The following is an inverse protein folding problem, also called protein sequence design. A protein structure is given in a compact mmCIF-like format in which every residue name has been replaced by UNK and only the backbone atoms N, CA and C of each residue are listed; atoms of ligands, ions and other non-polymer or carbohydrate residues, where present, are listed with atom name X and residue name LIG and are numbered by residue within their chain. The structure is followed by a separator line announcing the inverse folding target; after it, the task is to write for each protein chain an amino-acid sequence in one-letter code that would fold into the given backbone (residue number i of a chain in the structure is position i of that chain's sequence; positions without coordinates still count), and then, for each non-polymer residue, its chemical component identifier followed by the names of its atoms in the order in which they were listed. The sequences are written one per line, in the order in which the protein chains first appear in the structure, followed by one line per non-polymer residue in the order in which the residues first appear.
data_IF_344167287668
#
_entry.id   IF_344167287668
#
_cell.length_a   1.000
_cell.length_b   1.000
_cell.length_c   1.000
_cell.angle_alpha   90.00
_cell.angle_beta   90.00
_cell.angle_gamma   90.00
#
_symmetry.space_group_name_H-M   'P 1'
#
loop_
_entity.id
_entity.type
_entity.pdbx_description
1 polymer ?
#
# COMPACT_ATOMS: atom_id res chain seq x y z
N UNK A 1 -59.58 32.94 -33.54
CA UNK A 1 -58.77 33.01 -34.37
C UNK A 1 -57.28 33.35 -33.04
N UNK A 2 -56.41 32.85 -33.57
CA UNK A 2 -54.98 32.94 -33.06
C UNK A 2 -54.18 33.82 -34.09
N UNK A 3 -53.31 34.48 -33.79
CA UNK A 3 -52.22 34.72 -33.31
C UNK A 3 -51.38 35.94 -32.46
N UNK A 4 -50.92 35.62 -31.48
CA UNK A 4 -49.24 35.99 -31.17
C UNK A 4 -48.76 37.13 -31.13
N UNK A 5 -47.78 38.24 -30.05
CA UNK A 5 -46.89 37.43 -29.80
C UNK A 5 -46.62 38.46 -28.44
N UNK A 6 -44.85 38.32 -27.77
CA UNK A 6 -44.94 37.72 -26.41
C UNK A 6 -44.51 38.44 -24.58
N UNK A 7 -44.04 37.87 -23.98
CA UNK A 7 -43.74 38.24 -22.99
C UNK A 7 -42.46 38.41 -22.62
N UNK A 8 -41.89 39.54 -22.77
CA UNK A 8 -40.91 40.30 -21.73
C UNK A 8 -40.70 41.62 -21.06
N UNK A 9 -41.04 41.68 -20.04
CA UNK A 9 -41.02 42.90 -19.04
C UNK A 9 -41.59 42.95 -17.67
N UNK A 10 -40.87 41.87 -16.95
CA UNK A 10 -41.00 41.41 -15.65
C UNK A 10 -39.84 40.86 -15.25
N UNK A 11 -38.91 41.50 -15.69
CA UNK A 11 -37.58 41.30 -14.98
C UNK A 11 -36.07 42.45 -15.09
N UNK A 12 -36.70 43.65 -15.10
CA UNK A 12 -35.46 44.95 -15.06
C UNK A 12 -36.05 46.20 -14.24
N UNK A 13 -35.79 45.39 -12.61
CA UNK A 13 -35.99 46.58 -11.50
C UNK A 13 -35.47 46.16 -10.47
N UNK A 14 -34.36 45.28 -10.80
CA UNK A 14 -33.77 44.59 -8.94
C UNK A 14 -32.07 44.92 -9.51
N UNK A 15 -31.56 45.08 -10.45
CA UNK A 15 -29.87 44.81 -11.26
C UNK A 15 -29.76 46.82 -11.19
N UNK A 16 -30.27 47.53 -10.10
CA UNK A 16 -29.33 48.39 -10.18
C UNK A 16 -29.65 49.36 -8.84
N UNK A 17 -29.47 48.70 -7.94
CA UNK A 17 -28.67 49.03 -6.44
C UNK A 17 -27.84 48.20 -5.38
N UNK A 18 -26.82 47.44 -6.90
CA UNK A 18 -25.56 47.05 -6.42
C UNK A 18 -24.36 47.01 -6.93
N UNK A 19 -24.30 48.26 -7.58
CA UNK A 19 -23.64 48.48 -8.41
C UNK A 19 -22.74 49.78 -8.28
N UNK A 20 -23.26 50.53 -6.92
CA UNK A 20 -22.37 51.57 -6.46
C UNK A 20 -21.96 51.62 -5.09
N UNK A 21 -22.11 50.36 -4.16
CA UNK A 21 -21.07 50.43 -3.12
C UNK A 21 -19.33 49.33 -3.74
N UNK A 22 -19.89 48.95 -4.58
CA UNK A 22 -18.26 48.26 -5.36
C UNK A 22 -17.07 49.48 -5.45
N UNK A 23 -17.65 50.18 -5.89
CA UNK A 23 -16.95 51.44 -6.58
C UNK A 23 -16.10 52.37 -5.18
N UNK A 24 -16.51 52.49 -4.25
CA UNK A 24 -15.75 53.05 -2.85
C UNK A 24 -14.95 52.98 -2.13
N UNK A 25 -14.64 51.18 -2.60
CA UNK A 25 -13.42 50.52 -1.69
C UNK A 25 -12.23 50.28 -1.98
N UNK A 26 -11.80 51.05 -3.20
CA UNK A 26 -11.13 51.00 -3.90
C UNK A 26 -10.24 51.97 -4.12
N UNK A 27 -10.21 53.13 -3.14
CA UNK A 27 -9.34 54.31 -2.97
C UNK A 27 -8.65 54.17 -1.34
N UNK A 28 -8.57 53.18 -0.65
CA UNK A 28 -7.33 53.78 0.59
C UNK A 28 -6.16 52.70 0.34
N UNK A 29 -5.08 53.20 -0.24
CA UNK A 29 -3.82 52.89 -0.47
C UNK A 29 -3.27 51.90 0.84
N UNK A 30 -2.79 50.35 1.32
CA UNK A 30 -2.42 49.99 2.25
C UNK A 30 -1.02 49.29 1.09
N UNK A 31 0.53 49.78 2.39
CA UNK A 31 1.85 48.73 1.21
C UNK A 31 1.68 47.22 0.93
N UNK A 32 1.93 47.31 -0.45
CA UNK A 32 2.06 46.56 -1.11
C UNK A 32 2.95 45.22 -0.59
N UNK A 33 2.59 44.34 -0.28
CA UNK A 33 3.26 43.07 0.66
C UNK A 33 4.43 42.19 -0.69
N UNK A 34 5.71 42.43 -0.16
CA UNK A 34 6.85 42.20 -1.12
C UNK A 34 6.43 40.84 -1.79
N UNK A 35 6.97 41.06 -3.22
CA UNK A 35 7.18 39.94 -4.04
C UNK A 35 7.74 38.79 -3.77
N UNK A 36 7.36 37.94 -3.47
CA UNK A 36 7.64 35.91 -3.40
C UNK A 36 8.30 35.83 -4.47
N UNK A 37 9.54 36.08 -5.26
CA UNK A 37 10.36 35.76 -6.47
C UNK A 37 9.88 34.06 -6.07
N UNK A 38 9.90 33.76 -6.96
CA UNK A 38 10.36 31.62 -7.34
C UNK A 38 11.63 31.44 -6.93
N UNK A 39 11.86 30.48 -5.70
CA UNK A 39 13.16 29.72 -5.38
C UNK A 39 13.68 29.43 -6.57
N UNK A 40 14.88 30.20 -6.96
CA UNK A 40 15.62 29.65 -7.81
C UNK A 40 16.36 28.45 -7.38
N UNK A 41 16.39 27.23 -8.20
CA UNK A 41 17.55 25.92 -8.30
C UNK A 41 18.88 26.44 -7.84
N UNK A 42 18.64 26.25 -6.08
CA UNK A 42 19.30 26.26 -5.60
C UNK A 42 20.49 24.98 -5.91
N UNK A 43 21.50 25.30 -6.51
CA UNK A 43 22.71 23.61 -6.89
C UNK A 43 23.40 23.64 -5.92
N UNK A 44 22.87 23.21 -4.43
CA UNK A 44 23.59 23.24 -3.32
C UNK A 44 24.59 21.79 -3.44
N UNK A 45 26.05 22.22 -3.80
CA UNK A 45 26.92 21.21 -3.40
C UNK A 45 27.20 21.32 -2.00
N UNK A 46 26.64 20.86 -1.21
CA UNK A 46 26.86 20.74 0.20
C UNK A 46 27.30 19.09 0.46
N UNK A 47 28.66 19.10 0.39
CA UNK A 47 29.27 18.05 1.18
C UNK A 47 28.75 17.50 2.61
N UNK A 48 28.35 16.43 3.20
CA UNK A 48 27.82 16.09 4.07
C UNK A 48 29.20 15.59 4.90
N UNK A 49 29.95 16.68 6.18
CA UNK A 49 30.62 16.90 7.43
C UNK A 49 30.04 16.01 8.67
N UNK A 50 30.14 15.43 9.03
CA UNK A 50 30.31 15.14 10.51
C UNK A 50 28.94 14.56 10.84
N UNK A 51 28.95 13.10 11.38
CA UNK A 51 28.46 12.19 12.59
C UNK A 51 29.97 12.75 13.65
N UNK A 52 29.20 13.20 14.95
CA UNK A 52 29.71 13.22 16.27
C UNK A 52 30.28 11.58 16.82
N UNK A 53 31.00 12.00 16.76
CA UNK A 53 31.79 10.22 17.51
C UNK A 53 31.52 9.45 18.76
N UNK A 54 31.86 8.29 18.60
CA UNK A 54 31.43 7.73 20.12
C UNK A 54 32.12 8.24 21.12
N UNK A 55 30.95 7.37 22.22
CA UNK A 55 31.37 7.94 23.40
C UNK A 55 31.55 6.07 23.51
N UNK A 56 32.04 5.70 24.76
CA UNK A 56 32.25 4.05 25.04
C UNK A 56 31.25 3.22 25.74
N UNK A 57 30.90 1.94 25.07
CA UNK A 57 30.20 1.35 25.86
C UNK A 57 30.92 0.33 27.15
N UNK A 58 30.69 0.05 28.36
CA UNK A 58 31.17 -0.64 29.11
C UNK A 58 31.15 -1.80 28.82
N UNK A 59 32.15 -2.81 29.42
CA UNK A 59 31.99 -4.32 28.63
C UNK A 59 31.16 -4.71 30.42
N UNK A 60 30.47 -5.64 29.71
CA UNK A 60 30.08 -6.90 30.15
C UNK A 60 31.22 -7.98 30.41
N UNK A 61 31.29 -8.39 31.97
CA UNK A 61 32.16 -9.63 32.11
C UNK A 61 31.11 -10.58 33.31
N UNK A 62 31.04 -11.44 33.27
CA UNK A 62 30.69 -12.53 34.02
C UNK A 62 31.54 -13.38 34.83
N UNK A 63 31.11 -14.52 35.73
CA UNK A 63 30.07 -14.36 36.29
C UNK A 63 30.78 -14.70 37.64
N UNK A 64 30.35 -14.76 38.96
CA UNK A 64 30.27 -15.12 40.19
C UNK A 64 28.88 -15.42 41.03
N UNK A 65 28.79 -16.61 41.87
CA UNK A 65 27.69 -16.92 42.42
C UNK A 65 28.49 -17.97 43.89
N UNK A 66 27.61 -18.28 44.78
CA UNK A 66 27.21 -17.67 46.27
C UNK A 66 27.83 -17.15 47.20
N UNK A 67 26.94 -16.28 48.11
CA UNK A 67 26.96 -16.59 49.28
C UNK A 67 25.80 -16.62 50.16
N UNK A 68 25.36 -17.16 51.53
CA UNK A 68 24.21 -17.06 51.83
C UNK A 68 24.41 -15.86 52.99
N UNK A 69 23.38 -15.36 53.64
CA UNK A 69 23.10 -15.13 55.26
C UNK A 69 22.08 -15.06 55.79
N UNK A 70 21.28 -15.99 56.53
CA UNK A 70 20.32 -15.77 56.94
C UNK A 70 19.71 -14.53 58.13
N UNK A 71 17.90 -14.13 58.26
CA UNK A 71 17.59 -14.57 59.65
C UNK A 71 16.23 -14.24 59.32
N UNK A 72 15.16 -14.93 59.53
CA UNK A 72 14.13 -15.42 60.74
C UNK A 72 13.72 -14.23 61.51
N UNK A 73 12.49 -13.88 61.85
CA UNK A 73 11.22 -14.38 62.47
C UNK A 73 10.33 -13.53 61.39
N UNK A 74 8.88 -13.96 61.69
CA UNK A 74 8.16 -14.89 62.78
C UNK A 74 7.07 -15.24 62.17
N UNK A 75 6.68 -16.32 62.10
CA UNK A 75 5.19 -17.24 61.34
C UNK A 75 3.92 -16.46 62.70
N UNK A 76 2.63 -16.08 61.80
CA UNK A 76 1.71 -16.81 62.63
C UNK A 76 0.28 -16.60 61.67
N UNK A 77 -0.36 -18.13 61.89
CA UNK A 77 -0.77 -19.00 61.47
C UNK A 77 -2.56 -18.63 61.24
N UNK A 78 -2.74 -19.30 59.88
CA UNK A 78 -4.21 -20.07 59.95
C UNK A 78 -5.59 -18.87 59.42
N UNK A 79 -6.15 -19.47 58.11
CA UNK A 79 -7.68 -19.54 58.46
C UNK A 79 -7.90 -19.73 56.79
N UNK A 80 -8.69 -20.87 56.66
CA UNK A 80 -9.97 -22.10 56.32
C UNK A 80 -10.64 -21.25 55.06
N UNK A 81 -10.19 -20.99 54.03
CA UNK A 81 -11.75 -20.24 52.92
C UNK A 81 -12.15 -21.15 52.22
N UNK A 82 -13.05 -22.28 51.60
CA UNK A 82 -14.08 -22.59 50.75
C UNK A 82 -13.17 -22.37 49.21
N UNK A 83 -12.83 -23.52 48.50
CA UNK A 83 -12.91 -24.19 47.32
C UNK A 83 -14.25 -23.92 46.76
N UNK A 84 -15.00 -23.32 45.92
CA UNK A 84 -16.08 -23.42 45.18
C UNK A 84 -15.93 -23.34 43.73
N UNK A 85 -15.75 -24.76 43.32
CA UNK A 85 -15.79 -25.31 42.03
C UNK A 85 -17.10 -24.82 41.05
N UNK A 86 -17.50 -23.62 40.62
CA UNK A 86 -18.88 -23.48 38.99
C UNK A 86 -18.07 -23.75 37.72
N UNK A 87 -18.66 -24.73 37.15
CA UNK A 87 -18.53 -24.91 35.99
C UNK A 87 -18.71 -23.68 34.69
N UNK A 88 -17.89 -24.03 33.45
CA UNK A 88 -17.40 -23.16 32.39
C UNK A 88 -18.70 -22.21 32.02
N UNK A 89 -19.19 -21.04 32.23
CA UNK A 89 -20.62 -20.30 31.11
C UNK A 89 -19.69 -20.01 30.30
N UNK A 90 -20.32 -20.28 29.27
CA UNK A 90 -19.97 -20.48 27.63
C UNK A 90 -18.87 -19.11 27.14
N UNK A 91 -17.59 -19.73 26.49
CA UNK A 91 -17.09 -18.75 25.17
C UNK A 91 -18.45 -18.39 24.27
N UNK A 92 -19.35 -17.04 24.34
CA UNK A 92 -19.80 -16.30 23.49
C UNK A 92 -18.48 -15.39 22.95
N UNK A 93 -18.51 -15.83 21.40
CA UNK A 93 -18.01 -14.94 20.19
C UNK A 93 -17.61 -13.50 20.98
N UNK A 94 -16.59 -13.28 20.88
CA UNK A 94 -15.92 -11.32 21.10
C UNK A 94 -16.73 -10.67 20.58
N UNK A 95 -17.93 -9.51 21.07
CA UNK A 95 -18.37 -8.70 20.50
C UNK A 95 -17.34 -7.81 19.74
N UNK A 96 -17.64 -7.56 17.97
CA UNK A 96 -17.17 -6.41 18.13
C UNK A 96 -18.26 -5.62 18.08
N UNK A 97 -17.70 -4.61 18.89
CA UNK A 97 -18.13 -3.40 19.49
C UNK A 97 -17.99 -2.14 17.63
N UNK A 98 -19.70 -2.18 17.51
CA UNK A 98 -20.13 -1.50 16.29
C UNK A 98 -19.59 0.34 16.82
N UNK A 99 -18.58 0.56 16.20
CA UNK A 99 -18.12 2.45 16.59
C UNK A 99 -19.25 2.95 16.65
N UNK A 100 -20.16 4.28 17.87
CA UNK A 100 -21.42 4.79 17.54
C UNK A 100 -20.70 6.07 16.43
N UNK A 101 -21.99 6.54 15.99
CA UNK A 101 -21.17 7.88 15.02
C UNK A 101 -20.78 8.94 16.09
N UNK A 102 -21.25 9.26 17.04
CA UNK A 102 -20.97 10.14 18.01
C UNK A 102 -19.53 9.86 18.86
N UNK A 103 -19.00 8.84 18.42
CA UNK A 103 -18.10 8.17 19.08
C UNK A 103 -16.51 8.82 18.46
N UNK A 104 -17.18 9.07 16.88
CA UNK A 104 -15.99 9.44 15.76
C UNK A 104 -15.75 10.84 15.66
N UNK A 105 -14.28 11.17 15.72
CA UNK A 105 -13.76 12.38 16.03
C UNK A 105 -12.94 12.65 14.97
N UNK A 106 -12.44 12.02 13.44
CA UNK A 106 -11.71 12.54 12.49
C UNK A 106 -12.57 11.43 11.56
N UNK A 107 -13.84 11.70 10.99
CA UNK A 107 -14.33 11.47 9.74
C UNK A 107 -13.45 11.53 8.43
N UNK A 108 -13.04 10.58 7.83
CA UNK A 108 -12.64 10.19 6.83
C UNK A 108 -13.41 9.77 5.46
N UNK A 109 -14.51 11.12 4.80
CA UNK A 109 -15.34 10.50 3.84
C UNK A 109 -15.05 11.13 2.46
N UNK A 110 -13.53 10.17 2.37
CA UNK A 110 -12.84 10.25 0.85
C UNK A 110 -13.63 9.21 0.34
N UNK A 111 -13.44 9.83 -0.96
CA UNK A 111 -14.08 8.75 -2.21
C UNK A 111 -13.40 8.11 -2.89
N UNK A 112 -12.89 6.89 -3.25
CA UNK A 112 -12.63 6.29 -4.35
C UNK A 112 -12.98 7.03 -5.80
N UNK A 113 -12.40 7.47 -5.92
CA UNK A 113 -11.66 7.82 -7.61
C UNK A 113 -11.12 6.95 -8.48
N UNK A 114 -10.49 6.09 -8.31
CA UNK A 114 -10.12 4.59 -8.81
C UNK A 114 -10.06 3.62 -7.34
N UNK A 115 -10.46 2.94 -8.24
CA UNK A 115 -10.70 1.50 -6.94
C UNK A 115 -10.73 0.23 -7.85
N UNK A 116 -9.71 -0.95 -7.83
CA UNK A 116 -9.92 -1.60 -8.72
C UNK A 116 -10.56 -3.25 -7.67
N UNK A 117 -10.99 -2.83 -7.13
CA UNK A 117 -12.05 -3.75 -6.08
C UNK A 117 -11.30 -5.08 -5.76
N UNK A 118 -12.16 -5.74 -5.72
CA UNK A 118 -11.81 -7.35 -5.09
C UNK A 118 -10.67 -8.09 -6.15
N UNK A 119 -11.17 -7.45 -7.03
CA UNK A 119 -10.29 -8.05 -8.16
C UNK A 119 -8.95 -8.84 -8.26
N UNK A 120 -7.67 -7.31 -7.65
CA UNK A 120 -6.59 -7.83 -6.92
C UNK A 120 -6.71 -8.50 -5.86
N UNK A 121 -7.49 -8.71 -5.09
CA UNK A 121 -7.63 -10.11 -3.96
C UNK A 121 -8.18 -11.20 -4.08
N UNK A 122 -8.95 -11.05 -5.28
CA UNK A 122 -9.52 -12.60 -5.87
C UNK A 122 -8.39 -13.26 -6.70
N UNK A 123 -7.19 -14.38 -5.83
CA UNK A 123 -7.26 -15.22 -6.54
C UNK A 123 -7.66 -16.62 -7.18
N UNK A 124 -7.59 -16.63 -8.49
CA UNK A 124 -8.05 -17.68 -8.79
C UNK A 124 -7.21 -19.05 -8.80
N UNK A 125 -7.14 -19.57 -8.17
CA UNK A 125 -5.95 -21.05 -8.21
C UNK A 125 -7.19 -21.68 -9.07
N UNK A 126 -6.61 -22.75 -10.44
CA UNK A 126 -7.51 -23.84 -10.78
C UNK A 126 -6.97 -24.91 -9.86
N UNK A 127 -7.93 -25.83 -9.25
CA UNK A 127 -7.26 -26.98 -8.49
C UNK A 127 -7.25 -27.83 -9.50
N UNK A 128 -5.92 -28.33 -9.85
CA UNK A 128 -5.59 -29.20 -10.64
C UNK A 128 -6.02 -30.56 -9.86
N UNK A 129 -7.04 -30.67 -10.13
CA UNK A 129 -7.63 -32.42 -9.77
C UNK A 129 -6.88 -33.59 -10.77
N UNK A 130 -5.33 -34.09 -9.70
CA UNK A 130 -4.95 -35.49 -10.55
C UNK A 130 -5.93 -36.60 -10.59
N UNK A 131 -6.76 -36.74 -11.20
CA UNK A 131 -7.59 -37.77 -11.39
C UNK A 131 -6.61 -38.88 -11.99
N UNK A 132 -6.31 -39.43 -11.26
CA UNK A 132 -5.10 -40.97 -11.20
C UNK A 132 -5.96 -42.11 -11.52
N UNK A 133 -6.21 -42.07 -12.94
CA UNK A 133 -7.17 -43.34 -13.82
C UNK A 133 -5.85 -44.18 -13.81
N UNK A 134 -5.94 -45.57 -13.00
CA UNK A 134 -5.72 -46.38 -13.38
C UNK A 134 -6.57 -47.24 -14.14
N UNK A 135 -5.85 -47.67 -15.62
CA UNK A 135 -6.48 -48.38 -16.41
C UNK A 135 -5.81 -49.58 -17.04
N UNK A 136 -5.52 -50.47 -16.86
CA UNK A 136 -4.92 -51.43 -17.11
C UNK A 136 -4.92 -51.50 -18.99
N UNK A 137 -3.27 -51.89 -19.84
CA UNK A 137 -3.77 -52.07 -20.88
C UNK A 137 -3.84 -53.58 -20.92
N UNK A 138 -5.03 -53.82 -22.21
CA UNK A 138 -4.73 -55.05 -23.30
C UNK A 138 -4.69 -54.74 -24.67
N UNK A 139 -3.93 -55.66 -25.36
CA UNK A 139 -3.75 -55.30 -26.84
C UNK A 139 -5.23 -56.05 -27.39
N UNK A 140 -5.72 -55.28 -28.75
CA UNK A 140 -5.51 -56.74 -29.59
C UNK A 140 -6.67 -55.86 -31.19
N UNK A 141 -6.01 -55.79 -32.07
CA UNK A 141 -6.46 -56.33 -33.59
C UNK A 141 -8.14 -55.31 -34.30
N UNK A 142 -7.16 -55.00 -35.14
CA UNK A 142 -7.99 -54.39 -36.33
C UNK A 142 -9.38 -55.47 -36.79
N UNK A 143 -10.43 -55.29 -37.80
CA UNK A 143 -10.81 -55.26 -39.40
C UNK A 143 -11.96 -54.89 -39.36
N UNK A 144 -12.69 -54.04 -40.61
CA UNK A 144 -13.79 -53.85 -40.73
C UNK A 144 -14.62 -54.30 -41.66
N UNK A 145 -15.46 -54.15 -43.11
CA UNK A 145 -16.64 -53.08 -42.65
C UNK A 145 -17.38 -53.71 -43.53
N UNK A 146 -19.24 -53.15 -43.17
CA UNK A 146 -19.94 -53.45 -44.32
C UNK A 146 -21.54 -52.29 -43.89
N UNK A 147 -22.02 -51.98 -44.85
CA UNK A 147 -22.86 -51.37 -45.68
C UNK A 147 -24.73 -51.47 -44.79
N UNK A 148 -25.70 -51.32 -44.36
CA UNK A 148 -26.60 -50.40 -45.79
C UNK A 148 -27.90 -49.56 -44.85
N UNK A 149 -28.19 -48.40 -44.90
CA UNK A 149 -29.62 -48.48 -45.28
C UNK A 149 -30.96 -48.63 -44.11
N UNK A 150 -31.32 -47.20 -43.72
CA UNK A 150 -32.89 -47.32 -43.74
C UNK A 150 -33.72 -48.20 -43.04
N UNK A 151 -34.80 -47.80 -42.38
CA UNK A 151 -36.42 -47.63 -42.82
C UNK A 151 -36.93 -46.71 -41.99
N UNK A 152 -37.51 -46.01 -41.83
CA UNK A 152 -38.43 -45.06 -40.88
C UNK A 152 -39.73 -45.64 -40.51
N UNK A 153 -40.78 -45.45 -39.07
CA UNK A 153 -42.18 -45.66 -39.53
C UNK A 153 -42.72 -46.00 -37.92
N UNK A 154 -43.64 -45.14 -37.13
CA UNK A 154 -44.19 -45.29 -36.14
C UNK A 154 -44.08 -45.43 -34.73
N UNK A 155 -44.35 -44.02 -33.83
CA UNK A 155 -45.74 -43.48 -33.33
C UNK A 155 -46.30 -44.84 -32.78
N UNK A 156 -47.05 -44.65 -31.08
CA UNK A 156 -47.11 -44.20 -29.83
C UNK A 156 -47.32 -44.72 -28.62
N UNK A 157 -46.27 -43.84 -27.76
CA UNK A 157 -46.36 -44.39 -26.07
C UNK A 157 -47.57 -44.91 -25.84
N UNK A 158 -47.65 -45.79 -24.86
CA UNK A 158 -48.55 -46.08 -23.83
C UNK A 158 -47.78 -45.51 -22.62
N UNK A 159 -47.88 -45.25 -21.48
CA UNK A 159 -47.75 -44.70 -20.08
C UNK A 159 -46.89 -45.93 -19.18
N UNK A 160 -45.37 -45.08 -18.72
CA UNK A 160 -45.70 -45.23 -17.26
C UNK A 160 -44.43 -44.89 -16.41
N UNK A 161 -44.26 -43.55 -15.93
CA UNK A 161 -43.56 -43.39 -14.52
C UNK A 161 -41.97 -43.81 -14.01
N UNK A 162 -40.81 -43.24 -14.51
CA UNK A 162 -40.05 -43.29 -13.04
C UNK A 162 -39.07 -42.06 -13.56
N UNK A 163 -38.29 -41.30 -12.33
CA UNK A 163 -37.69 -40.10 -11.69
C UNK A 163 -36.74 -39.60 -13.08
N UNK A 164 -36.74 -38.66 -13.56
CA UNK A 164 -35.82 -38.11 -14.14
C UNK A 164 -34.69 -37.59 -13.40
N UNK A 165 -33.56 -38.22 -13.46
CA UNK A 165 -32.24 -37.75 -13.07
C UNK A 165 -31.91 -36.45 -13.35
N UNK A 166 -31.74 -35.54 -12.30
CA UNK A 166 -30.97 -34.11 -12.97
C UNK A 166 -29.52 -34.55 -13.23
N UNK A 167 -29.14 -33.94 -14.65
CA UNK A 167 -27.93 -33.65 -15.04
C UNK A 167 -26.95 -33.11 -14.53
N UNK A 168 -26.46 -33.32 -12.88
CA UNK A 168 -25.00 -33.11 -12.37
C UNK A 168 -23.92 -32.34 -13.50
N UNK A 169 -24.38 -31.17 -13.88
CA UNK A 169 -23.11 -30.16 -14.41
C UNK A 169 -22.10 -30.83 -14.08
N UNK A 170 -20.96 -30.57 -14.11
CA UNK A 170 -19.69 -30.97 -13.03
C UNK A 170 -19.35 -29.31 -13.42
N UNK A 171 -19.67 -28.68 -12.04
CA UNK A 171 -19.48 -27.34 -11.92
C UNK A 171 -17.67 -27.39 -11.43
N UNK A 172 -16.62 -26.87 -12.32
CA UNK A 172 -15.06 -26.71 -11.96
C UNK A 172 -15.42 -26.26 -10.57
N UNK A 173 -15.13 -26.50 -9.27
CA UNK A 173 -15.07 -25.81 -8.13
C UNK A 173 -14.00 -25.17 -8.40
N UNK A 174 -14.01 -23.85 -8.13
CA UNK A 174 -13.06 -22.69 -7.74
C UNK A 174 -12.63 -23.07 -6.69
N UNK A 175 -11.69 -23.52 -5.81
CA UNK A 175 -10.90 -22.79 -4.37
C UNK A 175 -10.81 -21.60 -4.69
N UNK A 176 -11.58 -20.83 -4.19
CA UNK A 176 -11.37 -18.87 -3.65
C UNK A 176 -10.49 -19.37 -2.82
N UNK A 177 -8.75 -19.15 -3.09
CA UNK A 177 -7.47 -18.81 -2.22
C UNK A 177 -8.10 -17.35 -2.62
N UNK A 178 -6.96 -17.36 -0.93
CA UNK A 178 -7.00 -15.70 -0.18
C UNK A 178 -5.66 -15.27 -0.60
N UNK A 179 -5.17 -14.07 -0.84
CA UNK A 179 -4.17 -13.30 -1.18
C UNK A 179 -3.21 -13.64 0.17
N UNK A 180 -2.38 -14.58 0.38
CA UNK A 180 -1.09 -14.36 1.38
C UNK A 180 -0.63 -13.33 2.20
N UNK A 181 0.09 -12.34 1.23
CA UNK A 181 0.42 -11.21 1.24
C UNK A 181 0.25 -10.17 0.08
N UNK A 182 -0.55 -9.12 0.92
CA UNK A 182 -1.26 -8.05 0.01
C UNK A 182 -0.22 -6.91 0.50
N UNK A 183 0.41 -6.16 -0.16
CA UNK A 183 1.85 -5.01 0.07
C UNK A 183 0.64 -3.82 -0.95
N UNK A 184 0.59 -3.06 -0.44
CA UNK A 184 0.12 -1.63 -0.70
C UNK A 184 1.39 -0.59 -0.66
N UNK A 185 1.55 0.54 -2.03
CA UNK A 185 2.45 1.05 -2.20
C UNK A 185 2.15 2.33 -1.70
N UNK A 186 2.77 3.01 -1.06
CA UNK A 186 2.70 4.89 -1.21
C UNK A 186 3.27 5.21 -1.89
N UNK A 187 2.56 5.96 -3.29
CA UNK A 187 3.06 6.55 -4.38
C UNK A 187 2.76 7.93 -4.53
N UNK A 188 3.02 8.88 -5.27
CA UNK A 188 2.60 10.13 -5.72
C UNK A 188 2.39 10.16 -7.28
N UNK A 189 1.10 10.55 -7.80
CA UNK A 189 0.57 10.53 -8.89
C UNK A 189 1.58 10.69 -9.78
N UNK A 190 2.43 11.73 -9.54
CA UNK A 190 3.67 11.94 -10.25
C UNK A 190 4.56 10.99 -10.80
N UNK A 191 4.48 9.68 -9.73
CA UNK A 191 5.67 9.20 -9.57
C UNK A 191 5.63 7.95 -10.98
N UNK A 192 5.27 7.96 -11.93
CA UNK A 192 5.06 6.85 -12.93
C UNK A 192 6.10 5.67 -13.07
N UNK A 193 7.35 6.49 -13.09
CA UNK A 193 8.51 5.31 -13.24
C UNK A 193 9.04 4.89 -12.28
N UNK A 194 8.66 5.25 -11.07
CA UNK A 194 8.80 4.32 -10.00
C UNK A 194 7.74 2.94 -9.87
N UNK A 195 6.44 3.20 -9.81
CA UNK A 195 5.68 2.21 -10.02
C UNK A 195 5.93 1.50 -11.30
N UNK A 196 6.09 2.11 -12.39
CA UNK A 196 6.68 1.43 -13.74
C UNK A 196 7.88 0.44 -13.36
N UNK A 197 8.80 0.84 -12.48
CA UNK A 197 9.75 0.41 -11.75
C UNK A 197 9.60 -1.42 -10.62
N UNK A 198 8.64 -0.84 -10.15
CA UNK A 198 8.36 -1.86 -9.46
C UNK A 198 7.21 -3.48 -9.86
N UNK A 199 6.74 -2.53 -10.89
CA UNK A 199 6.12 -3.83 -12.06
C UNK A 199 7.27 -4.27 -12.67
N UNK A 200 8.15 -3.70 -12.88
CA UNK A 200 9.22 -4.23 -13.31
C UNK A 200 10.16 -5.82 -13.04
N UNK A 201 10.26 -5.01 -11.36
CA UNK A 201 11.46 -5.67 -10.63
C UNK A 201 10.75 -6.80 -9.50
N UNK A 202 10.70 -6.18 -8.35
CA UNK A 202 10.29 -6.63 -6.92
C UNK A 202 8.85 -7.19 -7.12
N UNK A 203 7.73 -5.89 -7.36
CA UNK A 203 6.58 -6.13 -7.79
C UNK A 203 5.91 -6.77 -8.83
N UNK A 204 6.84 -7.39 -9.25
CA UNK A 204 6.67 -8.24 -10.92
C UNK A 204 5.09 -9.45 -11.13
N UNK A 205 4.65 -9.21 -12.05
CA UNK A 205 3.30 -10.24 -11.76
C UNK A 205 3.91 -12.17 -11.54
N UNK A 206 5.67 -12.01 -11.91
CA UNK A 206 5.61 -13.63 -11.55
C UNK A 206 6.37 -13.43 -10.28
N UNK A 207 6.94 -12.50 -9.71
CA UNK A 207 7.59 -12.43 -7.98
C UNK A 207 6.20 -12.62 -7.37
N UNK A 208 5.16 -11.66 -7.61
CA UNK A 208 3.82 -11.77 -7.10
C UNK A 208 3.09 -13.00 -6.46
N UNK A 209 3.14 -13.66 -7.71
CA UNK A 209 2.31 -14.99 -8.20
C UNK A 209 3.26 -16.18 -7.20
N UNK A 210 4.10 -16.37 -7.33
CA UNK A 210 5.35 -17.42 -6.76
C UNK A 210 5.19 -17.32 -5.12
N UNK A 211 4.93 -15.68 -4.41
CA UNK A 211 4.84 -15.64 -3.22
C UNK A 211 3.09 -15.06 -2.58
N UNK A 212 2.23 -15.91 -3.30
CA UNK A 212 0.70 -15.53 -2.87
C UNK A 212 0.44 -14.02 -2.99
N UNK A 213 0.80 -13.29 -3.43
CA UNK A 213 1.00 -11.66 -3.36
C UNK A 213 0.16 -10.98 -4.12
N UNK A 214 0.02 -9.71 -3.59
CA UNK A 214 -0.96 -8.83 -4.32
C UNK A 214 -0.59 -7.82 -4.27
N UNK A 215 -0.14 -6.75 -5.11
CA UNK A 215 -0.30 -5.25 -4.98
C UNK A 215 -0.82 -4.25 -5.36
N UNK A 216 -1.15 -3.49 -5.05
CA UNK A 216 -1.96 -1.60 -5.39
C UNK A 216 -1.06 -0.76 -5.21
N UNK A 217 -1.07 0.52 -5.31
CA UNK A 217 -0.68 1.43 -5.42
C UNK A 217 -1.53 2.79 -4.64
N UNK A 218 -1.60 3.37 -3.71
CA UNK A 218 -2.08 4.19 -2.82
C UNK A 218 -2.18 5.22 -3.01
N UNK A 219 -2.62 6.27 -3.65
CA UNK A 219 -2.57 8.27 -3.99
C UNK A 219 -3.77 8.59 -3.52
N UNK A 220 -3.25 10.05 -3.66
CA UNK A 220 -4.75 11.09 -3.53
C UNK A 220 -4.65 11.82 -4.99
N UNK A 221 -5.38 12.16 -4.82
CA UNK A 221 -5.83 13.49 -6.05
C UNK A 221 -4.90 14.15 -6.55
N UNK A 222 -5.18 14.75 -8.00
CA UNK A 222 -3.78 15.92 -8.35
C UNK A 222 -4.75 16.70 -8.99
N UNK A 223 -4.49 17.70 -8.55
CA UNK A 223 -5.07 19.01 -9.85
C UNK A 223 -4.94 19.26 -11.02
N UNK A 224 -3.41 18.91 -11.55
CA UNK A 224 -3.35 19.23 -12.88
C UNK A 224 -3.73 18.13 -14.14
N UNK A 225 -4.68 18.07 -14.66
CA UNK A 225 -5.28 17.44 -16.03
C UNK A 225 -4.27 16.54 -16.39
N UNK A 226 -3.26 17.29 -16.93
CA UNK A 226 -2.28 16.53 -17.76
C UNK A 226 -1.70 15.01 -16.90
N UNK A 227 -1.15 15.58 -15.79
CA UNK A 227 -0.74 14.41 -14.53
C UNK A 227 -2.23 13.37 -14.30
N UNK A 228 -3.55 13.91 -14.49
CA UNK A 228 -4.80 12.78 -13.84
C UNK A 228 -4.95 11.93 -15.38
N UNK A 229 -5.07 12.74 -16.47
CA UNK A 229 -5.11 11.81 -17.39
C UNK A 229 -3.70 10.89 -17.61
N UNK A 230 -2.50 11.15 -17.55
CA UNK A 230 -1.59 9.93 -17.06
C UNK A 230 -1.83 8.98 -16.15
N UNK A 231 -2.45 9.22 -15.09
CA UNK A 231 -2.63 8.27 -13.95
C UNK A 231 -3.63 7.25 -14.95
N UNK A 232 -5.15 8.17 -15.40
CA UNK A 232 -5.88 7.38 -15.92
C UNK A 232 -5.46 5.95 -17.02
N UNK A 233 -4.57 6.48 -17.83
CA UNK A 233 -4.47 5.80 -18.69
C UNK A 233 -3.35 4.48 -18.28
N UNK A 234 -2.30 5.09 -17.12
CA UNK A 234 -1.99 3.77 -16.24
C UNK A 234 -2.82 2.68 -15.74
N UNK A 235 -4.34 3.57 -14.99
CA UNK A 235 -4.66 2.37 -14.34
C UNK A 235 -5.66 1.95 -15.19
N UNK A 236 -5.75 2.45 -16.67
CA UNK A 236 -6.82 1.40 -17.47
C UNK A 236 -5.76 0.30 -17.67
N UNK A 237 -4.41 0.55 -17.92
CA UNK A 237 -3.08 -0.53 -18.37
C UNK A 237 -3.27 -1.40 -17.58
N UNK A 238 -3.43 -1.55 -15.94
CA UNK A 238 -2.67 -1.83 -15.19
C UNK A 238 -3.82 -2.17 -14.32
N UNK A 239 -5.01 -1.56 -13.44
CA UNK A 239 -5.77 -2.09 -12.86
C UNK A 239 -5.71 -1.96 -11.52
N UNK A 240 -4.08 -1.40 -10.75
CA UNK A 240 -3.38 -1.76 -9.30
C UNK A 240 -3.39 -0.37 -8.93
N UNK A 241 -4.39 0.76 -9.00
CA UNK A 241 -4.32 1.74 -8.96
C UNK A 241 -5.60 2.26 -7.75
N UNK A 242 -5.01 2.40 -6.32
CA UNK A 242 -6.26 2.49 -5.04
C UNK A 242 -5.92 4.74 -5.29
N UNK A 243 -7.16 5.25 -5.59
CA UNK A 243 -6.91 6.72 -5.58
C UNK A 243 -8.20 7.31 -4.57
N UNK A 244 -8.00 8.03 -3.72
CA UNK A 244 -9.01 9.08 -3.01
C UNK A 244 -9.10 10.55 -3.33
N UNK A 245 -10.51 10.85 -2.93
CA UNK A 245 -10.53 12.27 -3.08
C UNK A 245 -9.65 13.23 -2.31
N UNK A 246 -8.85 13.05 -1.60
CA UNK A 246 -7.90 14.25 -0.84
C UNK A 246 -6.84 14.27 -1.49
N UNK A 247 -6.39 15.82 -1.49
CA UNK A 247 -5.07 16.40 -2.26
C UNK A 247 -3.76 15.53 -1.89
N UNK A 248 -3.14 14.90 -2.78
CA UNK A 248 -1.96 14.21 -2.75
C UNK A 248 -0.61 15.39 -2.12
N UNK A 249 -0.52 15.41 -0.98
CA UNK A 249 0.70 16.25 -0.69
C UNK A 249 1.30 15.42 0.81
N UNK A 250 2.90 15.99 1.46
CA UNK A 250 3.34 15.60 2.10
C UNK A 250 2.68 15.85 3.58
N UNK A 251 1.63 16.91 3.83
CA UNK A 251 0.67 17.28 4.87
C UNK A 251 -0.13 16.63 4.52
N UNK A 252 -0.85 15.33 3.88
CA UNK A 252 -1.87 14.78 3.53
C UNK A 252 -1.11 13.10 3.80
N UNK A 253 -0.34 12.62 3.74
CA UNK A 253 -0.14 11.26 3.82
C UNK A 253 -0.59 10.11 4.92
N UNK A 254 -1.23 10.79 5.67
CA UNK A 254 -1.86 10.12 6.96
C UNK A 254 -3.15 9.84 6.31
N UNK A 255 -3.35 10.58 5.46
CA UNK A 255 -4.92 10.19 4.85
C UNK A 255 -4.35 9.57 3.84
N UNK A 256 -3.44 8.99 3.20
CA UNK A 256 -3.05 7.98 2.21
C UNK A 256 -2.89 7.12 2.79
N UNK A 257 -2.24 7.30 4.02
CA UNK A 257 -1.94 5.80 5.21
C UNK A 257 -3.57 4.99 5.63
N UNK A 258 -4.20 6.19 5.80
CA UNK A 258 -5.96 5.95 6.08
C UNK A 258 -6.65 4.54 4.82
N UNK A 259 -6.41 5.21 3.73
CA UNK A 259 -6.85 5.01 2.79
C UNK A 259 -6.25 3.80 2.33
N UNK A 260 -5.25 3.55 2.58
CA UNK A 260 -4.93 1.89 2.41
C UNK A 260 -5.25 1.00 3.56
N UNK A 261 -5.50 1.29 4.68
CA UNK A 261 -6.06 0.86 5.79
C UNK A 261 -7.38 0.29 5.01
N UNK A 262 -8.33 1.33 4.99
CA UNK A 262 -9.51 1.38 4.51
C UNK A 262 -9.97 0.31 3.54
N UNK A 263 -8.59 0.35 2.53
CA UNK A 263 -8.87 -0.34 1.12
C UNK A 263 -8.63 -1.57 1.24
N UNK A 264 -7.98 -2.26 2.41
CA UNK A 264 -7.30 -3.67 2.76
C UNK A 264 -8.50 -3.96 3.24
N UNK A 265 -9.28 -3.11 4.09
CA UNK A 265 -10.16 -3.75 5.19
C UNK A 265 -11.28 -4.17 4.68
N UNK A 266 -11.67 -3.24 2.66
CA UNK A 266 -12.86 -3.19 2.54
C UNK A 266 -12.39 -4.33 1.35
N UNK A 267 -11.75 -4.58 0.66
CA UNK A 267 -11.60 -5.06 -0.52
C UNK A 267 -10.29 -6.53 -0.61
N UNK A 268 -9.72 -5.85 0.79
CA UNK A 268 -8.64 -7.63 0.94
C UNK A 268 -8.62 -8.05 2.06
N UNK A 269 -9.59 -8.31 3.19
CA UNK A 269 -10.05 -8.31 4.58
C UNK A 269 -9.59 -9.71 4.43
N UNK A 270 -9.35 -10.65 3.71
CA UNK A 270 -8.93 -12.19 3.90
C UNK A 270 -7.40 -12.17 3.59
N UNK A 271 -6.78 -11.18 3.20
CA UNK A 271 -4.94 -11.08 3.67
C UNK A 271 -4.53 -11.59 4.90
N UNK A 272 -3.82 -12.81 4.45
CA UNK A 272 -3.10 -13.03 5.86
C UNK A 272 -2.05 -12.17 6.46
N UNK A 273 -1.12 -11.51 5.50
CA UNK A 273 -0.20 -10.25 5.80
C UNK A 273 -0.97 -9.09 4.79
N UNK A 274 -0.46 -7.89 5.65
CA UNK A 274 -0.29 -6.68 4.68
C UNK A 274 1.23 -6.13 5.05
N UNK A 275 1.84 -5.58 3.72
CA UNK A 275 2.82 -5.26 3.88
C UNK A 275 2.30 -3.86 3.22
N UNK A 276 2.50 -2.83 3.98
CA UNK A 276 3.07 -1.30 3.59
C UNK A 276 4.02 -0.50 3.18
N UNK A 277 4.63 -0.45 2.34
CA UNK A 277 5.81 0.37 1.64
C UNK A 277 5.81 1.69 1.16
N UNK A 278 6.95 1.99 0.90
CA UNK A 278 6.89 3.03 -0.37
C UNK A 278 7.56 3.31 -1.63
N UNK A 279 7.09 3.95 -2.63
CA UNK A 279 7.12 3.86 -3.92
C UNK A 279 9.31 3.90 -4.23
N UNK A 280 9.97 4.29 -3.06
CA UNK A 280 11.85 4.67 -3.39
C UNK A 280 12.15 3.25 -2.46
N UNK A 281 11.63 2.38 -2.08
CA UNK A 281 11.71 0.84 -1.17
C UNK A 281 11.59 -0.54 -2.50
N UNK A 282 13.30 -0.85 -2.51
CA UNK A 282 13.20 -1.91 -2.91
C UNK A 282 12.85 -3.36 -1.56
N UNK A 283 11.89 -4.00 -2.19
CA UNK A 283 11.48 -5.20 -1.33
C UNK A 283 12.34 -6.67 -2.01
N UNK A 284 13.09 -7.37 -0.78
CA UNK A 284 13.51 -8.70 -0.74
C UNK A 284 12.25 -9.30 -0.28
N UNK A 285 10.84 -9.73 -1.72
CA UNK A 285 10.05 -10.40 -0.94
C UNK A 285 10.27 -11.60 -0.90
N UNK A 286 11.32 -12.94 -0.97
CA UNK A 286 11.19 -14.21 -0.42
C UNK A 286 11.95 -14.47 0.55
N UNK A 287 12.63 -13.32 1.19
CA UNK A 287 13.44 -13.04 2.37
C UNK A 287 12.21 -12.95 3.33
N UNK A 288 11.27 -11.17 3.07
CA UNK A 288 9.98 -11.22 3.54
C UNK A 288 9.29 -12.36 4.02
N UNK A 289 8.57 -13.18 3.00
CA UNK A 289 7.65 -14.56 2.73
C UNK A 289 8.16 -15.29 3.89
N UNK A 290 9.44 -16.19 4.11
CA UNK A 290 10.09 -16.85 4.45
C UNK A 290 10.42 -16.42 5.65
N UNK A 291 10.34 -15.24 6.29
CA UNK A 291 11.01 -14.72 7.83
C UNK A 291 9.61 -14.70 8.56
N UNK A 292 8.20 -14.70 7.76
CA UNK A 292 6.73 -14.41 8.35
C UNK A 292 6.87 -16.15 8.27
N UNK A 293 6.93 -16.96 7.46
CA UNK A 293 6.30 -18.04 7.95
C UNK A 293 7.30 -18.97 8.86
N UNK A 294 8.47 -18.41 9.00
CA UNK A 294 9.46 -19.91 9.31
C UNK A 294 10.07 -19.39 10.77
N UNK A 295 9.25 -17.82 10.95
CA UNK A 295 10.00 -17.59 12.48
C UNK A 295 8.57 -15.94 13.20
N UNK A 296 8.05 -15.47 12.06
CA UNK A 296 6.72 -14.57 12.58
C UNK A 296 6.24 -15.14 13.02
N UNK A 297 5.42 -16.01 12.05
CA UNK A 297 3.87 -17.26 12.36
C UNK A 297 4.45 -18.28 13.41
N UNK A 298 5.40 -18.95 13.76
CA UNK A 298 5.10 -20.05 14.47
C UNK A 298 5.77 -18.94 15.92
N UNK A 299 6.33 -18.12 15.68
CA UNK A 299 6.15 -16.74 17.26
C UNK A 299 5.22 -16.81 17.76
N UNK A 300 4.63 -15.53 16.48
CA UNK A 300 3.59 -14.88 17.14
C UNK A 300 2.43 -14.92 16.46
N UNK A 301 1.53 -15.95 15.81
CA UNK A 301 0.99 -16.31 15.21
C UNK A 301 0.12 -15.57 13.83
N UNK A 302 -0.82 -14.82 13.73
CA UNK A 302 -1.32 -14.39 12.77
C UNK A 302 -2.31 -13.11 13.23
N UNK A 303 -2.48 -12.81 14.53
CA UNK A 303 -3.28 -12.18 14.91
C UNK A 303 -2.50 -10.76 15.94
N UNK A 304 -3.07 -9.73 14.90
CA UNK A 304 -2.66 -8.36 15.87
C UNK A 304 -1.08 -7.72 15.87
N UNK A 305 -0.39 -8.70 14.48
CA UNK A 305 0.99 -8.23 14.81
C UNK A 305 1.05 -6.88 13.88
N UNK A 306 1.85 -6.48 14.59
CA UNK A 306 3.06 -4.85 13.38
C UNK A 306 4.16 -5.42 13.62
N UNK A 307 4.84 -5.83 12.62
CA UNK A 307 6.26 -6.19 12.42
C UNK A 307 7.37 -5.02 11.48
N UNK A 308 8.41 -4.50 11.85
CA UNK A 308 8.77 -2.79 11.28
C UNK A 308 10.42 -2.86 12.02
N UNK A 309 10.90 -1.89 11.55
CA UNK A 309 12.17 -1.38 12.03
C UNK A 309 11.69 0.01 12.86
N UNK A 310 11.71 -0.08 14.24
CA UNK A 310 10.88 0.57 15.66
C UNK A 310 11.90 1.68 15.71
N UNK A 311 11.53 2.81 15.17
CA UNK A 311 12.04 4.12 16.00
C UNK A 311 11.90 4.40 17.26
N UNK A 312 12.68 4.28 18.70
CA UNK A 312 13.04 4.71 19.94
C UNK A 312 13.21 6.05 19.82
N UNK A 313 12.40 6.97 20.54
CA UNK A 313 12.62 7.95 21.17
C UNK A 313 13.49 9.34 19.82
N UNK A 314 12.54 9.56 18.84
CA UNK A 314 12.85 10.62 17.74
C UNK A 314 12.41 11.49 18.27
N UNK A 315 13.61 12.83 17.98
CA UNK A 315 13.54 13.77 18.84
C UNK A 315 11.93 15.01 17.79
N UNK A 316 11.40 15.27 18.10
CA UNK A 316 10.31 16.14 17.71
C UNK A 316 11.33 17.56 17.24
N UNK A 317 11.47 17.88 15.82
CA UNK A 317 11.91 19.00 15.47
C UNK A 317 11.19 20.23 15.49
N UNK A 318 11.66 21.11 15.79
CA UNK A 318 11.13 22.35 16.64
C UNK A 318 11.88 23.85 15.81
N UNK A 319 12.77 23.05 14.74
CA UNK A 319 13.02 24.40 13.68
C UNK A 319 12.03 24.29 12.71
N UNK A 320 11.29 25.78 12.77
CA UNK A 320 10.39 25.84 11.63
C UNK A 320 10.63 25.96 9.66
N UNK A 321 12.39 26.16 10.08
CA UNK A 321 12.60 25.92 8.37
C UNK A 321 12.55 24.25 7.99
N UNK A 322 12.73 23.05 8.57
CA UNK A 322 12.04 21.40 8.64
C UNK A 322 10.95 21.46 8.15
N UNK A 323 10.50 20.89 7.01
CA UNK A 323 9.29 19.91 6.66
C UNK A 323 9.01 19.46 7.08
N UNK A 324 9.62 18.95 8.48
CA UNK A 324 9.57 18.13 9.80
C UNK A 324 9.02 18.83 10.93
N UNK A 325 8.76 20.52 10.65
CA UNK A 325 8.26 21.18 12.04
C UNK A 325 7.07 20.58 12.85
N UNK A 326 6.84 20.69 13.46
CA UNK A 326 5.99 20.20 14.26
C UNK A 326 6.03 21.43 15.95
N UNK A 327 4.82 22.87 15.74
CA UNK A 327 4.69 23.46 16.63
C UNK A 327 4.46 22.95 18.12
N UNK A 328 5.06 23.38 19.22
CA UNK A 328 4.83 22.90 20.80
C UNK A 328 3.13 22.56 21.17
N UNK A 329 2.29 23.70 20.67
CA UNK A 329 0.64 23.12 20.75
C UNK A 329 0.26 21.88 19.69
N UNK A 330 0.92 21.34 19.00
CA UNK A 330 0.74 20.55 18.17
C UNK A 330 0.99 18.87 18.95
N UNK A 331 1.93 18.85 19.45
CA UNK A 331 2.81 17.76 19.97
C UNK A 331 3.52 18.88 21.20
N UNK A 332 3.19 18.63 22.85
CA UNK A 332 4.01 19.10 23.36
C UNK A 332 5.35 18.27 24.20
N UNK A 333 5.45 17.12 24.00
CA UNK A 333 6.83 16.41 24.53
C UNK A 333 7.93 16.47 23.10
N UNK A 334 9.11 16.19 23.87
CA UNK A 334 10.22 16.57 23.15
C UNK A 334 10.77 15.32 22.40
N UNK A 335 10.07 14.11 22.25
CA UNK A 335 9.72 13.05 21.51
C UNK A 335 8.62 12.04 21.02
N UNK A 336 8.56 11.70 20.28
CA UNK A 336 7.59 10.88 19.82
C UNK A 336 7.83 9.58 20.91
N UNK A 337 6.43 9.06 21.16
CA UNK A 337 6.28 7.53 21.52
C UNK A 337 7.11 6.33 20.46
N UNK A 338 7.63 5.11 21.00
CA UNK A 338 7.89 4.60 19.91
C UNK A 338 6.68 4.25 18.34
N UNK A 339 7.45 4.36 17.44
CA UNK A 339 6.42 3.74 16.03
C UNK A 339 7.66 3.08 15.57
N UNK A 340 7.01 2.92 13.97
CA UNK A 340 7.39 2.53 12.94
C UNK A 340 7.87 3.12 12.07
N UNK A 341 9.48 3.08 10.95
CA UNK A 341 9.87 3.87 9.97
C UNK A 341 8.67 3.23 8.91
N UNK A 342 8.15 4.72 8.01
CA UNK A 342 7.39 5.18 6.93
C UNK A 342 7.79 3.91 5.74
N UNK A 343 9.31 3.49 5.70
CA UNK A 343 9.65 3.06 4.50
C UNK A 343 9.27 1.70 4.49
N UNK A 344 9.08 0.84 5.41
CA UNK A 344 8.22 -0.42 5.23
C UNK A 344 7.82 -0.72 6.59
N UNK A 345 6.34 -1.71 6.77
CA UNK A 345 5.78 -2.06 8.16
C UNK A 345 4.71 -3.86 7.47
N UNK A 346 5.22 -4.95 8.32
CA UNK A 346 4.29 -5.63 7.99
C UNK A 346 3.20 -5.91 9.52
N UNK A 347 1.56 -5.81 8.79
CA UNK A 347 0.56 -5.98 9.56
C UNK A 347 0.20 -7.21 9.03
N UNK A 348 -0.46 -8.13 10.45
CA UNK A 348 -1.40 -9.23 9.73
C UNK A 348 -2.52 -8.54 9.58
N UNK A 349 -3.47 -9.60 8.91
CA UNK A 349 -4.53 -8.73 8.08
C UNK A 349 -5.64 -8.12 8.76
N UNK A 350 -6.18 -8.85 9.92
CA UNK A 350 -6.53 -8.18 11.66
C UNK A 350 -6.29 -6.67 11.51
N UNK A 351 -5.29 -6.50 11.67
CA UNK A 351 -4.69 -5.15 11.94
C UNK A 351 -5.69 -3.81 11.19
N UNK A 352 -5.71 -4.29 9.62
CA UNK A 352 -5.91 -3.37 9.06
C UNK A 352 -7.72 -2.81 9.23
N UNK A 353 -8.53 -3.33 9.62
CA UNK A 353 -9.60 -3.02 10.05
C UNK A 353 -9.52 -2.26 11.39
N UNK A 354 -8.76 -3.20 12.27
CA UNK A 354 -8.78 -2.74 13.66
C UNK A 354 -8.30 -1.14 13.63
N UNK A 355 -7.31 -0.94 12.78
CA UNK A 355 -6.33 0.57 12.81
C UNK A 355 -7.04 1.45 11.80
N UNK A 356 -8.39 1.22 11.15
CA UNK A 356 -8.94 2.20 10.32
C UNK A 356 -10.00 2.33 10.94
N UNK A 357 -10.73 1.36 11.72
CA UNK A 357 -11.83 1.89 13.03
C UNK A 357 -11.38 2.84 13.84
N UNK A 358 -9.99 2.29 14.47
CA UNK A 358 -9.31 3.26 15.70
C UNK A 358 -8.88 4.41 14.83
N UNK A 359 -8.89 4.63 13.81
CA UNK A 359 -8.52 6.05 13.20
C UNK A 359 -9.52 7.26 13.04
N UNK A 360 -11.20 6.76 13.27
CA UNK A 360 -12.02 7.18 13.53
C UNK A 360 -12.25 7.86 14.94
N UNK A 361 -11.61 7.47 15.60
CA UNK A 361 -11.61 8.28 17.10
C UNK A 361 -10.32 8.46 17.26
N UNK A 362 -9.46 8.69 17.06
CA UNK A 362 -8.05 8.47 17.05
C UNK A 362 -7.48 10.09 16.58
N UNK A 363 -7.59 11.63 17.04
CA UNK A 363 -7.20 12.48 17.21
C UNK A 363 -5.97 12.83 15.80
N UNK A 364 -6.27 13.30 14.77
CA UNK A 364 -5.69 13.52 13.70
C UNK A 364 -4.02 13.93 14.25
N UNK A 365 -3.41 12.89 13.51
CA UNK A 365 -1.77 13.92 13.58
C UNK A 365 -1.06 13.90 12.13
N UNK A 366 -0.73 15.09 11.34
CA UNK A 366 -0.31 14.81 10.25
C UNK A 366 1.20 13.95 9.81
N UNK A 367 2.04 13.49 10.46
CA UNK A 367 3.05 12.51 10.51
C UNK A 367 2.06 11.10 10.52
N UNK A 368 2.39 10.64 9.37
CA UNK A 368 1.84 9.10 8.55
C UNK A 368 2.21 8.16 9.54
N UNK A 369 3.55 7.80 9.40
CA UNK A 369 4.23 6.66 10.26
C UNK A 369 4.10 7.08 11.91
N UNK A 370 4.02 7.90 12.35
CA UNK A 370 3.93 8.03 13.93
C UNK A 370 2.00 7.90 14.26
N UNK A 371 1.70 8.66 13.13
CA UNK A 371 -0.07 8.20 13.46
C UNK A 371 -0.49 6.94 13.59
N UNK A 372 -0.07 6.63 12.23
CA UNK A 372 -0.50 5.22 12.14
C UNK A 372 0.29 3.79 13.11
N UNK A 373 1.57 3.76 13.00
CA UNK A 373 2.26 2.55 13.68
C UNK A 373 2.89 3.20 15.13
N UNK A 374 2.34 4.54 15.53
CA UNK A 374 2.32 4.75 17.20
C UNK A 374 1.05 5.19 17.76
N UNK A 375 0.11 6.05 17.41
CA UNK A 375 -1.00 6.64 17.86
C UNK A 375 -1.96 5.75 17.93
N UNK A 376 -2.54 4.84 16.94
CA UNK A 376 -3.33 4.15 16.35
C UNK A 376 -2.61 3.08 17.34
N UNK A 377 -1.63 2.49 16.89
CA UNK A 377 -1.25 1.27 17.83
C UNK A 377 -1.19 0.95 19.20
N UNK A 378 -0.54 2.36 19.59
CA UNK A 378 -1.51 2.49 21.14
C UNK A 378 -2.65 2.84 21.76
N UNK A 379 -3.34 3.54 20.47
CA UNK A 379 -5.10 3.21 21.26
C UNK A 379 -5.99 1.89 21.05
N UNK A 380 -4.86 0.98 20.28
CA UNK A 380 -5.39 -0.93 20.22
C UNK A 380 -4.32 -1.28 21.10
N UNK A 381 -3.87 -1.04 22.30
CA UNK A 381 -3.08 -1.46 22.98
C UNK A 381 -2.08 -2.97 22.11
N UNK A 382 -1.42 -2.71 20.78
CA UNK A 382 -0.71 -3.73 20.36
C UNK A 382 0.47 -3.52 20.51
N UNK A 383 1.51 -4.57 20.73
CA UNK A 383 3.00 -4.35 21.41
C UNK A 383 3.51 -4.42 19.37
N UNK A 384 4.52 -3.88 19.08
CA UNK A 384 5.49 -3.70 18.39
C UNK A 384 6.68 -5.36 18.46
N UNK A 385 6.57 -5.61 17.28
CA UNK A 385 8.04 -6.39 17.05
C UNK A 385 8.77 -5.63 16.02
N UNK A 386 10.04 -6.06 17.15
CA UNK A 386 11.55 -5.58 16.23
C UNK A 386 11.86 -6.31 14.78
N UNK A 387 12.03 -5.66 13.93
CA UNK A 387 13.37 -6.52 12.82
C UNK A 387 14.07 -4.97 12.20
N UNK A 388 14.78 -3.75 13.25
CA UNK A 388 15.38 -3.05 12.78
C UNK A 388 16.36 -3.42 11.95
N UNK A 389 17.19 -5.04 12.12
CA UNK A 389 18.24 -5.48 11.64
C UNK A 389 18.04 -5.50 9.90
N UNK A 390 17.01 -6.04 9.22
CA UNK A 390 16.57 -6.00 7.57
C UNK A 390 16.50 -4.65 7.11
N UNK A 391 16.90 -3.71 7.65
CA UNK A 391 16.80 -2.72 6.74
C UNK A 391 17.71 -1.44 6.81
N UNK A 392 18.03 -1.29 5.36
CA UNK A 392 19.41 -0.37 5.12
C UNK A 392 18.26 1.00 4.56
N UNK A 393 18.31 2.04 5.34
CA UNK A 393 17.63 2.76 5.31
C UNK A 393 18.64 4.66 4.72
N UNK A 394 19.73 3.95 4.63
CA UNK A 394 20.22 5.10 3.84
C UNK A 394 20.87 4.68 2.67
N UNK A 395 20.19 5.36 1.68
CA UNK A 395 20.70 5.07 -0.11
C UNK A 395 22.06 5.12 -0.32
N UNK A 396 22.92 5.67 0.28
CA UNK A 396 24.82 5.88 0.09
C UNK A 396 25.13 4.88 0.20
N UNK A 397 25.06 3.42 1.69
CA UNK A 397 25.19 2.89 1.90
C UNK A 397 24.61 1.33 1.48
N UNK A 398 23.37 1.87 1.15
CA UNK A 398 22.46 0.38 0.53
C UNK A 398 23.09 -0.24 -0.31
N UNK A 399 24.15 -0.07 -0.97
CA UNK A 399 24.36 -1.29 -2.33
C UNK A 399 25.59 -1.83 -1.74
N UNK A 400 26.36 -0.98 -0.93
CA UNK A 400 27.63 -1.63 -0.13
C UNK A 400 27.38 -2.81 0.58
N UNK A 401 25.90 -2.56 1.53
CA UNK A 401 25.30 -3.34 2.60
C UNK A 401 24.82 -4.45 1.71
N UNK A 402 24.04 -4.43 0.74
CA UNK A 402 23.40 -5.45 -0.21
C UNK A 402 24.57 -6.41 -0.40
N UNK A 403 25.87 -5.89 -1.09
CA UNK A 403 27.03 -6.68 -1.46
C UNK A 403 27.85 -8.06 -0.44
N UNK A 404 27.53 -7.08 0.64
CA UNK A 404 27.97 -7.97 1.56
C UNK A 404 26.87 -8.77 2.55
N UNK A 405 25.94 -8.62 2.17
CA UNK A 405 24.73 -9.52 3.12
C UNK A 405 24.88 -10.76 2.21
N UNK A 406 25.82 -11.68 2.82
CA UNK A 406 25.82 -12.99 2.07
C UNK A 406 24.88 -13.38 2.87
N UNK A 407 24.28 -13.35 4.09
CA UNK A 407 23.17 -14.41 4.70
C UNK A 407 21.98 -13.78 4.57
N UNK A 408 21.42 -12.73 3.18
CA UNK A 408 20.32 -12.11 2.81
C UNK A 408 19.42 -11.60 4.25
N UNK A 409 19.82 -11.22 5.22
CA UNK A 409 19.06 -10.66 6.20
C UNK A 409 18.65 -9.14 6.21
N UNK A 410 18.82 -8.45 5.18
CA UNK A 410 18.34 -7.46 4.85
C UNK A 410 17.06 -7.61 3.56
N UNK A 411 15.75 -7.01 4.17
CA UNK A 411 14.84 -7.11 3.50
C UNK A 411 14.20 -5.83 2.87
N UNK A 412 14.87 -4.87 3.26
CA UNK A 412 14.18 -3.34 2.74
C UNK A 412 15.30 -2.50 2.52
N UNK A 413 15.66 -1.97 1.45
CA UNK A 413 16.67 -1.11 0.95
C UNK A 413 15.86 0.21 0.48
N UNK A 414 16.21 1.23 0.77
CA UNK A 414 16.00 2.57 1.06
C UNK A 414 16.77 3.04 -0.56
N UNK A 415 16.08 3.59 -1.31
CA UNK A 415 16.85 3.86 -3.52
C UNK A 415 16.19 4.87 -3.43
N UNK A 416 16.94 5.97 -3.76
CA UNK A 416 16.53 7.36 -4.49
C UNK A 416 16.86 7.35 -6.26
N UNK A 417 17.67 5.96 -6.82
CA UNK A 417 17.71 5.72 -7.84
C UNK A 417 17.87 4.93 -8.51
N UNK A 418 16.84 4.77 -9.82
CA UNK A 418 16.16 4.09 -10.46
C UNK A 418 17.35 3.02 -10.78
N UNK A 419 18.65 3.54 -11.25
CA UNK A 419 19.50 2.90 -11.59
C UNK A 419 20.14 1.77 -10.61
N UNK A 420 20.36 1.98 -9.73
CA UNK A 420 20.76 1.30 -8.44
C UNK A 420 19.74 -0.08 -7.88
N UNK A 421 18.49 0.49 -7.94
CA UNK A 421 17.19 -0.51 -7.77
C UNK A 421 17.34 -1.57 -9.12
N UNK A 422 17.32 -1.31 -10.07
CA UNK A 422 17.50 -2.37 -11.32
C UNK A 422 18.84 -3.05 -11.13
N UNK A 423 19.75 -2.71 -10.63
CA UNK A 423 21.17 -3.05 -10.42
C UNK A 423 20.93 -4.21 -9.27
N UNK A 424 20.46 -3.58 -8.54
CA UNK A 424 20.55 -4.31 -7.53
C UNK A 424 19.41 -5.73 -7.21
N UNK A 425 18.47 -5.56 -7.95
CA UNK A 425 17.62 -6.43 -8.74
C UNK A 425 17.48 -7.33 -9.10
N UNK A 426 18.59 -6.90 -10.13
CA UNK A 426 19.32 -8.10 -10.95
C UNK A 426 20.50 -8.83 -10.34
N UNK A 427 21.44 -8.58 -9.36
CA UNK A 427 22.34 -9.08 -8.46
C UNK A 427 21.33 -9.81 -7.42
N UNK A 428 19.72 -9.54 -7.41
CA UNK A 428 19.12 -11.02 -6.54
C UNK A 428 18.59 -11.54 -7.30
N UNK A 429 18.22 -11.65 -8.36
CA UNK A 429 17.78 -12.48 -9.36
C UNK A 429 18.16 -13.58 -10.19
N UNK A 430 19.43 -12.83 -10.14
CA UNK A 430 20.93 -13.22 -11.55
C UNK A 430 21.83 -13.66 -10.55
N UNK A 431 22.40 -14.31 -9.95
CA UNK A 431 23.62 -14.16 -9.22
C UNK A 431 24.52 -15.05 -10.17
N UNK A 432 25.26 -14.03 -10.70
CA UNK A 432 26.59 -14.81 -11.71
C UNK A 432 26.47 -14.21 -13.12
N UNK A 433 25.48 -13.71 -13.51
CA UNK A 433 24.98 -13.25 -14.82
C UNK A 433 26.38 -11.82 -14.96
N UNK A 434 27.14 -11.70 -16.21
CA UNK A 434 27.80 -10.75 -16.29
C UNK A 434 26.61 -9.45 -16.25
N UNK A 435 27.14 -8.07 -15.78
CA UNK A 435 26.20 -6.76 -16.30
C UNK A 435 25.53 -6.79 -17.93
N UNK A 436 25.38 -7.25 -18.42
CA UNK A 436 24.79 -6.73 -19.77
C UNK A 436 23.53 -5.45 -19.59
N UNK A 437 24.11 -4.48 -19.97
CA UNK A 437 23.71 -3.35 -19.94
C UNK A 437 22.07 -3.56 -20.54
N UNK A 438 21.12 -3.60 -19.80
CA UNK A 438 19.75 -3.57 -19.99
C UNK A 438 19.26 -3.14 -21.51
N UNK A 439 18.71 -3.68 -22.23
CA UNK A 439 18.08 -3.47 -23.73
C UNK A 439 17.39 -2.31 -23.30
N UNK A 440 16.37 -2.74 -22.43
CA UNK A 440 15.22 -1.61 -22.28
C UNK A 440 15.32 -0.28 -21.76
N UNK A 441 16.07 0.39 -21.77
CA UNK A 441 16.69 1.87 -22.07
C UNK A 441 16.68 2.54 -23.60
N UNK A 442 16.34 1.26 -24.81
CA UNK A 442 16.40 1.60 -26.31
C UNK A 442 15.09 1.65 -26.53
N UNK A 443 14.55 2.65 -26.72
CA UNK A 443 12.75 2.43 -26.66
C UNK A 443 12.17 3.78 -26.60
N UNK A 444 13.17 4.87 -27.29
CA UNK A 444 12.25 6.57 -27.77
C UNK A 444 13.75 6.45 -28.68
N UNK A 445 13.09 6.28 -29.75
CA UNK A 445 13.95 7.10 -31.42
C UNK A 445 14.28 8.50 -30.75
N UNK A 446 15.24 8.56 -31.00
CA UNK A 446 16.31 10.33 -30.99
C UNK A 446 16.69 10.18 -32.64
N UNK A 447 16.18 11.18 -33.29
CA UNK A 447 16.82 11.48 -34.90
C UNK A 447 15.89 10.97 -35.74
N UNK A 448 15.04 10.96 -36.16
CA UNK A 448 15.14 10.83 -38.06
C UNK A 448 15.57 12.40 -38.50
N UNK A 449 16.66 11.95 -39.38
CA UNK A 449 17.54 13.14 -39.58
C UNK A 449 16.94 14.47 -40.38
N UNK A 450 17.21 15.32 -40.42
CA UNK A 450 17.25 16.95 -41.17
C UNK A 450 16.83 16.36 -42.68
N UNK A 451 15.59 16.47 -42.99
CA UNK A 451 15.36 17.08 -44.29
C UNK A 451 14.83 18.43 -44.42
N UNK A 452 16.06 18.99 -45.27
CA UNK A 452 15.35 20.53 -45.72
C UNK A 452 14.07 20.76 -46.38
N UNK A 453 13.17 21.55 -45.82
CA UNK A 453 11.60 22.37 -46.35
C UNK A 453 12.90 23.03 -47.39
N UNK A 454 12.77 22.83 -48.53
CA UNK A 454 13.14 23.69 -49.79
C UNK A 454 12.25 24.70 -49.54
N UNK A 455 12.96 26.12 -49.73
CA UNK A 455 12.27 27.49 -49.40
C UNK A 455 12.32 28.05 -50.97
N UNK A 456 10.78 27.41 -51.91
CA UNK A 456 10.46 28.49 -52.58
C UNK A 456 8.88 28.54 -52.47
N UNK A 457 8.69 30.05 -52.46
CA UNK A 457 7.20 30.37 -52.44
C UNK A 457 7.10 31.15 -51.42
N UNK A 458 6.83 31.95 -50.36
CA UNK A 458 5.91 32.81 -50.38
C UNK A 458 6.57 34.44 -49.67
N UNK A 459 6.81 35.69 -50.34
CA UNK A 459 7.36 36.85 -50.14
C UNK A 459 6.54 37.02 -49.29
N UNK A 460 6.54 38.36 -48.59
CA UNK A 460 6.45 39.64 -47.94
C UNK A 460 4.99 39.19 -46.62
N UNK A 461 5.27 39.87 -45.90
CA UNK A 461 4.84 41.00 -44.85
C UNK A 461 5.88 41.66 -43.65
N UNK A 462 5.77 42.35 -43.25
CA UNK A 462 7.00 42.96 -42.41
C UNK A 462 6.40 43.47 -40.62
N UNK A 463 7.39 43.43 -39.65
CA UNK A 463 6.36 43.45 -38.32
C UNK A 463 5.73 44.86 -38.03
N UNK A 464 4.69 44.88 -37.49
CA UNK A 464 4.09 46.30 -36.45
C UNK A 464 5.03 46.27 -34.91
N UNK A 465 5.09 47.25 -34.18
CA UNK A 465 5.57 47.88 -33.35
C UNK A 465 5.12 47.35 -32.30
#
# INVERSE_FOLDING_TARGET
MFPRLPRILRFGLVALSLSLSLLLLLRAGGPAPPRMEPPGEAEGKGGFRGYPRRLPSPAFQGPMSPSADRSRHRFLTTSRHKVTVTRPLGLTTAGRSVLQEKDIVNPHPFKYLLNPGEAVCRTSVKSQGWSRSQGQGQHTSSVGPGHTNSTLGQTQSRHDTKLGQSHSGQGQGYSQSHVWLLVYVHSAPANLKKRQSIRETWGSRSSLREHNASLVFILGSVPDPKLLQLLLMENERYGDIVQEDFLDSYRNLTYKAIAGLKWAATFCSKATYILKTDDDILVNLPQVVKHLQTVVTPQYGHDRLILCNQWQRMKIIRDKKSKWYIPEGDFPGDYFPPYCSGSAFVLSGDMAQLMYEASLVTRFFWVDDYYITGALIKHLDVKHRKLNQAYSLNPSVAEGKFRNDTKHELFFFHLHKLRVLYGLWQNMTSPGTPRTRSPLLRGIPARAGSVTPDNSVLRSVPPVA
#
